data_IF_336838568724
#
_entry.id   IF_336838568724
#
_cell.length_a   1.000
_cell.length_b   1.000
_cell.length_c   1.000
_cell.angle_alpha   90.00
_cell.angle_beta   90.00
_cell.angle_gamma   90.00
#
_symmetry.space_group_name_H-M   'P 1'
#
loop_
_entity.id
_entity.type
_entity.pdbx_description
1 polymer ?
#
# COMPACT_ATOMS: atom_id res chain seq x y z
N UNK A 1 18.54 67.72 43.26
CA UNK A 1 19.27 67.75 41.75
C UNK A 1 17.76 69.01 41.39
N UNK A 2 17.21 69.42 42.60
CA UNK A 2 16.15 70.73 42.51
C UNK A 2 16.79 71.50 43.52
N UNK A 3 17.36 71.21 44.86
CA UNK A 3 17.67 71.55 46.16
C UNK A 3 18.54 73.35 45.73
N UNK A 4 18.86 73.22 44.61
CA UNK A 4 19.56 74.45 44.28
C UNK A 4 19.33 75.67 43.08
N UNK A 5 18.06 75.37 42.65
CA UNK A 5 17.40 76.37 41.86
C UNK A 5 17.31 77.53 41.87
N UNK A 6 17.34 78.45 41.53
CA UNK A 6 16.81 79.73 41.81
C UNK A 6 15.53 79.71 42.50
N UNK A 7 15.03 80.56 43.64
CA UNK A 7 13.87 80.77 44.48
C UNK A 7 12.18 80.36 43.73
N UNK A 8 12.78 81.27 42.46
CA UNK A 8 11.60 80.97 41.46
C UNK A 8 11.28 79.88 41.05
N UNK A 9 12.40 79.00 40.85
CA UNK A 9 12.20 77.79 39.82
C UNK A 9 11.41 76.90 41.11
N UNK A 10 12.29 77.23 41.89
CA UNK A 10 11.44 75.91 43.54
C UNK A 10 10.24 76.29 43.85
N UNK A 11 9.61 77.10 43.28
CA UNK A 11 8.45 77.40 43.81
C UNK A 11 7.63 76.58 43.03
N UNK A 12 7.60 76.03 41.73
CA UNK A 12 7.34 75.15 40.90
C UNK A 12 7.26 73.58 41.51
N UNK A 13 8.42 73.43 42.37
CA UNK A 13 8.27 71.91 42.97
C UNK A 13 7.34 72.03 44.07
N UNK A 14 7.02 72.76 44.85
CA UNK A 14 5.60 72.99 46.12
C UNK A 14 4.98 71.89 45.78
N UNK A 15 5.37 70.84 46.98
CA UNK A 15 4.56 69.68 47.81
C UNK A 15 2.87 70.00 47.47
N UNK A 16 2.78 68.63 46.76
CA UNK A 16 0.77 69.01 47.16
C UNK A 16 0.95 69.06 48.58
N UNK A 17 -0.87 69.30 49.11
CA UNK A 17 -1.39 69.09 50.52
C UNK A 17 -1.21 67.67 50.93
N UNK A 18 -0.92 67.54 51.53
CA UNK A 18 -0.62 65.55 52.45
C UNK A 18 -2.49 65.15 52.31
N UNK A 19 -2.30 64.26 51.35
CA UNK A 19 -3.49 63.46 50.92
C UNK A 19 -4.16 63.06 52.90
N UNK A 20 -5.63 63.06 52.67
CA UNK A 20 -6.93 62.50 53.40
C UNK A 20 -6.41 61.21 53.79
N UNK A 21 -6.15 61.00 54.70
CA UNK A 21 -6.03 59.18 55.10
C UNK A 21 -7.76 58.91 55.01
N UNK A 22 -7.54 57.40 54.50
CA UNK A 22 -8.50 56.71 54.59
C UNK A 22 -8.13 55.30 54.50
N UNK A 23 -9.04 54.37 55.50
CA UNK A 23 -9.21 52.74 55.92
C UNK A 23 -8.51 52.32 54.54
N UNK A 24 -7.58 51.53 54.64
CA UNK A 24 -7.47 50.43 53.62
C UNK A 24 -8.23 49.31 53.43
N UNK A 25 -8.97 49.23 52.10
CA UNK A 25 -9.98 48.33 51.64
C UNK A 25 -9.55 46.52 52.11
N UNK A 26 -8.14 46.47 52.03
CA UNK A 26 -7.31 45.20 52.21
C UNK A 26 -7.50 44.49 53.72
N UNK A 27 -7.03 43.64 53.68
CA UNK A 27 -6.38 43.11 55.11
C UNK A 27 -5.11 43.10 55.42
N UNK A 28 -5.13 43.28 56.85
CA UNK A 28 -3.71 44.06 57.22
C UNK A 28 -2.49 42.46 56.86
N UNK A 29 -1.02 42.36 56.25
CA UNK A 29 -0.46 41.16 55.43
C UNK A 29 -0.78 40.03 56.59
N UNK A 30 -0.57 40.27 57.59
CA UNK A 30 -0.46 39.19 58.34
C UNK A 30 -1.93 38.63 58.55
N UNK A 31 -3.18 39.08 57.81
CA UNK A 31 -4.17 38.39 58.56
C UNK A 31 -4.56 37.60 56.53
N UNK A 32 -3.76 38.11 55.63
CA UNK A 32 -3.62 37.90 54.51
C UNK A 32 -3.74 35.93 54.42
N UNK A 33 -4.79 35.58 53.98
CA UNK A 33 -4.60 34.12 53.88
C UNK A 33 -5.48 33.60 52.82
N UNK A 34 -4.94 32.39 51.79
CA UNK A 34 -5.80 31.62 50.96
C UNK A 34 -6.32 31.06 52.00
N UNK A 35 -7.89 30.23 51.18
CA UNK A 35 -8.60 29.02 51.25
C UNK A 35 -7.13 28.16 51.68
N UNK A 36 -7.28 27.19 53.06
CA UNK A 36 -6.92 25.75 53.00
C UNK A 36 -6.84 24.56 51.91
N UNK A 37 -5.98 24.13 51.36
CA UNK A 37 -5.57 23.15 50.80
C UNK A 37 -5.71 21.80 51.40
N UNK A 38 -6.45 21.01 50.93
CA UNK A 38 -6.64 19.73 51.51
C UNK A 38 -5.87 18.73 50.71
N UNK A 39 -5.77 17.43 51.00
CA UNK A 39 -4.62 16.08 50.47
C UNK A 39 -5.89 15.47 49.20
N UNK A 40 -5.24 14.93 48.58
CA UNK A 40 -6.16 14.32 47.24
C UNK A 40 -6.73 13.05 47.85
N UNK A 41 -6.67 12.67 49.15
CA UNK A 41 -7.19 11.71 48.94
C UNK A 41 -8.44 11.13 48.91
N UNK A 42 -8.98 12.45 48.46
CA UNK A 42 -10.62 12.12 48.39
C UNK A 42 -10.91 12.11 47.00
N UNK A 43 -10.41 12.08 45.84
CA UNK A 43 -10.44 11.56 45.21
C UNK A 43 -10.27 9.97 44.64
N UNK A 44 -9.28 9.22 45.73
CA UNK A 44 -8.98 7.72 45.83
C UNK A 44 -10.15 7.20 44.77
N UNK A 45 -11.33 7.01 45.53
CA UNK A 45 -12.49 6.43 44.80
C UNK A 45 -12.77 6.54 43.59
N UNK A 46 -12.88 8.05 43.18
CA UNK A 46 -12.72 8.39 41.53
C UNK A 46 -11.66 7.66 40.49
N UNK A 47 -10.74 7.35 40.96
CA UNK A 47 -9.34 6.89 40.16
C UNK A 47 -9.73 5.90 40.12
N UNK A 48 -10.23 4.88 41.22
CA UNK A 48 -10.40 3.12 40.90
C UNK A 48 -11.58 3.25 40.05
N UNK A 49 -12.45 3.65 40.27
CA UNK A 49 -13.44 3.91 39.08
C UNK A 49 -12.84 4.57 37.81
N UNK A 50 -12.01 5.45 37.75
CA UNK A 50 -11.89 5.73 36.13
C UNK A 50 -10.83 4.11 36.03
N UNK A 51 -9.75 3.88 36.53
CA UNK A 51 -9.20 2.64 36.30
C UNK A 51 -10.18 1.82 35.77
N UNK A 52 -11.41 1.44 36.36
CA UNK A 52 -11.68 0.30 35.61
C UNK A 52 -12.57 0.49 34.71
N UNK A 53 -12.38 1.51 34.31
CA UNK A 53 -13.42 2.22 32.89
C UNK A 53 -13.07 3.26 31.98
N UNK A 54 -11.48 2.97 32.05
CA UNK A 54 -10.80 3.97 31.26
C UNK A 54 -10.89 3.80 29.95
N UNK A 55 -10.86 2.94 29.55
CA UNK A 55 -10.72 2.06 27.96
C UNK A 55 -9.28 2.23 26.95
N UNK A 56 -8.77 2.33 27.99
CA UNK A 56 -7.22 2.97 27.81
C UNK A 56 -6.94 1.46 26.47
N UNK A 57 -6.94 1.94 25.29
CA UNK A 57 -6.26 1.28 24.30
C UNK A 57 -4.95 1.75 23.82
N UNK A 58 -3.77 0.98 24.33
CA UNK A 58 -2.41 1.59 24.19
C UNK A 58 -2.49 1.57 22.75
N UNK A 59 -1.67 2.28 21.83
CA UNK A 59 -1.71 3.42 20.66
C UNK A 59 -0.36 2.54 20.31
N UNK A 60 -0.29 1.67 19.37
CA UNK A 60 0.97 0.82 18.46
C UNK A 60 2.07 2.05 18.49
N UNK A 61 2.92 1.62 18.49
CA UNK A 61 4.22 2.34 17.73
C UNK A 61 4.25 2.32 16.34
N UNK A 62 5.41 3.17 15.75
CA UNK A 62 5.14 2.96 14.57
C UNK A 62 5.91 1.17 14.16
N UNK A 63 7.04 1.27 14.99
CA UNK A 63 7.46 -0.45 14.67
C UNK A 63 6.64 -1.17 15.21
N UNK A 64 5.67 -1.44 15.52
CA UNK A 64 4.94 -2.55 15.86
C UNK A 64 3.48 -2.35 14.91
N UNK A 65 2.92 -1.46 14.15
CA UNK A 65 2.26 -0.81 13.20
C UNK A 65 2.28 -1.91 12.42
N UNK A 66 4.32 -1.80 11.93
CA UNK A 66 4.80 -2.15 10.89
C UNK A 66 5.05 -3.56 10.72
N UNK A 67 5.46 -3.97 11.73
CA UNK A 67 5.58 -5.40 12.04
C UNK A 67 3.88 -6.19 11.80
N UNK A 68 3.12 -5.81 12.65
CA UNK A 68 1.40 -5.86 12.59
C UNK A 68 1.21 -6.26 10.79
N UNK A 69 1.40 -5.34 10.09
CA UNK A 69 0.90 -5.46 8.62
C UNK A 69 2.11 -6.33 8.13
N UNK A 70 2.99 -6.37 8.56
CA UNK A 70 4.23 -7.58 7.71
C UNK A 70 3.38 -8.75 7.80
N UNK A 71 3.01 -9.11 9.38
CA UNK A 71 2.29 -10.45 10.16
C UNK A 71 1.55 -10.74 9.38
N UNK A 72 0.11 -9.54 9.13
CA UNK A 72 -0.99 -9.67 8.52
C UNK A 72 -1.36 -10.04 6.69
N UNK A 73 0.62 -9.31 6.29
CA UNK A 73 0.28 -9.75 5.03
C UNK A 73 1.02 -11.07 4.57
N UNK A 74 2.04 -11.77 5.67
CA UNK A 74 2.48 -13.03 5.75
C UNK A 74 1.34 -13.81 5.68
N UNK A 75 0.30 -13.96 6.78
CA UNK A 75 -0.65 -14.88 7.07
C UNK A 75 -1.79 -14.67 6.21
N UNK A 76 -1.90 -13.66 5.22
CA UNK A 76 -3.18 -13.37 3.93
C UNK A 76 -2.24 -14.54 2.56
N UNK A 77 -1.05 -14.32 2.64
CA UNK A 77 -0.26 -14.73 1.68
C UNK A 77 -0.03 -16.83 1.68
N UNK A 78 -0.30 -16.78 3.22
CA UNK A 78 -0.10 -18.19 4.17
C UNK A 78 -1.36 -18.85 3.54
N UNK A 79 -2.68 -18.16 3.82
CA UNK A 79 -4.11 -18.40 3.78
C UNK A 79 -4.29 -18.40 2.33
N UNK A 80 -3.76 -18.16 1.37
CA UNK A 80 -3.89 -17.89 0.15
C UNK A 80 -3.11 -19.20 -0.74
N UNK A 81 -1.94 -19.48 -0.08
CA UNK A 81 -1.48 -20.77 -0.15
C UNK A 81 -1.70 -21.95 -0.01
N UNK A 82 -2.62 -21.94 1.27
CA UNK A 82 -3.53 -22.82 2.27
C UNK A 82 -4.88 -23.38 1.08
N UNK A 83 -5.20 -22.21 0.73
CA UNK A 83 -6.36 -22.41 -0.15
C UNK A 83 -5.89 -23.06 -1.71
N UNK A 84 -5.26 -22.39 -2.19
CA UNK A 84 -4.56 -22.69 -3.31
C UNK A 84 -3.91 -24.29 -3.39
N UNK A 85 -3.72 -24.98 -2.55
CA UNK A 85 -3.53 -26.01 -2.61
C UNK A 85 -4.17 -27.23 -2.20
N UNK A 86 -5.11 -26.73 -1.41
CA UNK A 86 -7.10 -27.00 -1.68
C UNK A 86 -7.17 -27.04 -2.50
N UNK A 87 -7.61 -26.08 -3.44
CA UNK A 87 -8.17 -25.70 -4.42
C UNK A 87 -7.62 -26.94 -5.23
N UNK A 88 -5.98 -26.72 -5.68
CA UNK A 88 -5.22 -27.70 -6.56
C UNK A 88 -5.36 -29.41 -5.89
N UNK A 89 -5.89 -29.48 -4.84
CA UNK A 89 -7.07 -30.96 -4.43
C UNK A 89 -7.97 -31.25 -4.93
N UNK A 90 -9.31 -30.45 -4.97
CA UNK A 90 -10.60 -30.58 -4.97
C UNK A 90 -11.11 -29.87 -6.17
N UNK A 91 -10.42 -28.70 -7.06
CA UNK A 91 -11.31 -27.80 -8.28
C UNK A 91 -10.48 -27.74 -9.16
N UNK A 92 -11.39 -28.01 -10.69
CA UNK A 92 -10.45 -28.05 -12.02
C UNK A 92 -9.63 -26.82 -12.12
N UNK A 93 -8.93 -26.60 -11.74
CA UNK A 93 -7.56 -25.54 -11.72
C UNK A 93 -6.44 -26.24 -12.04
N UNK A 94 -6.98 -27.53 -12.40
CA UNK A 94 -5.51 -27.71 -13.64
C UNK A 94 -5.66 -27.29 -15.14
N UNK A 95 -4.19 -26.92 -15.76
CA UNK A 95 -4.37 -25.57 -16.81
C UNK A 95 -4.79 -27.00 -18.09
N UNK A 96 -4.68 -28.14 -17.67
CA UNK A 96 -5.39 -29.00 -19.01
C UNK A 96 -6.99 -29.16 -19.01
N UNK A 97 -7.37 -28.69 -18.01
CA UNK A 97 -9.00 -28.46 -17.75
C UNK A 97 -10.06 -27.36 -17.87
N UNK A 98 -8.92 -26.50 -18.29
CA UNK A 98 -9.66 -25.10 -18.63
C UNK A 98 -10.11 -25.08 -20.03
N UNK A 99 -11.29 -24.59 -20.65
CA UNK A 99 -12.08 -24.94 -21.85
C UNK A 99 -11.26 -23.72 -22.62
N UNK A 100 -10.78 -22.56 -22.09
CA UNK A 100 -10.56 -21.52 -22.67
C UNK A 100 -8.86 -21.94 -23.20
N UNK A 101 -8.11 -22.97 -22.79
CA UNK A 101 -6.91 -23.48 -23.17
C UNK A 101 -6.45 -24.71 -23.75
N UNK A 102 -6.55 -24.30 -25.48
CA UNK A 102 -7.14 -25.42 -26.18
C UNK A 102 -5.05 -25.33 -27.39
N UNK A 103 -5.30 -26.08 -27.99
CA UNK A 103 -3.98 -27.14 -28.33
C UNK A 103 -3.26 -27.84 -27.62
N UNK A 104 -2.09 -28.23 -28.18
CA UNK A 104 -0.85 -28.78 -27.44
C UNK A 104 0.43 -27.89 -26.50
N UNK A 105 0.41 -28.05 -25.50
CA UNK A 105 1.34 -27.33 -24.68
C UNK A 105 2.93 -27.11 -25.13
N UNK A 106 3.46 -27.76 -26.19
CA UNK A 106 4.62 -28.06 -26.48
C UNK A 106 4.70 -26.86 -27.35
N UNK A 107 3.55 -26.69 -27.80
CA UNK A 107 3.69 -25.81 -28.77
C UNK A 107 2.95 -24.33 -28.71
N UNK A 108 3.12 -24.50 -27.38
CA UNK A 108 2.66 -23.10 -27.31
C UNK A 108 3.79 -22.28 -26.71
N UNK A 109 3.76 -20.98 -27.22
CA UNK A 109 4.58 -19.71 -26.87
C UNK A 109 4.02 -18.85 -25.49
N UNK A 110 4.68 -18.44 -24.83
CA UNK A 110 4.41 -17.79 -23.78
C UNK A 110 4.91 -16.03 -24.05
N UNK A 111 3.93 -14.79 -24.24
CA UNK A 111 4.42 -14.02 -24.37
C UNK A 111 4.08 -12.81 -23.35
N UNK A 112 5.16 -12.45 -22.45
CA UNK A 112 4.80 -11.83 -21.86
C UNK A 112 5.86 -10.25 -21.15
N UNK A 113 5.08 -9.19 -20.66
CA UNK A 113 5.12 -7.66 -20.80
C UNK A 113 4.60 -7.20 -22.17
N UNK A 114 3.96 -7.38 -22.88
CA UNK A 114 3.46 -6.64 -23.98
C UNK A 114 3.12 -5.31 -23.51
N UNK A 115 2.83 -4.80 -24.51
CA UNK A 115 2.81 -3.30 -24.42
C UNK A 115 0.49 -3.52 -24.12
N UNK A 116 -0.09 -3.11 -23.60
CA UNK A 116 -1.95 -2.96 -23.56
C UNK A 116 -2.52 -2.76 -25.12
N UNK A 117 -1.57 -1.85 -25.29
CA UNK A 117 -2.20 -1.68 -26.94
C UNK A 117 -2.23 -2.89 -28.18
N UNK A 118 -1.33 -3.58 -27.23
CA UNK A 118 -0.71 -4.67 -28.67
C UNK A 118 -2.10 -5.15 -29.11
N UNK A 119 -2.55 -5.77 -30.17
CA UNK A 119 -3.62 -6.62 -31.18
C UNK A 119 -3.13 -7.94 -31.33
N UNK A 120 -4.17 -8.80 -31.57
CA UNK A 120 -3.98 -10.34 -32.14
C UNK A 120 -2.65 -10.24 -34.10
N UNK A 121 -3.42 -9.31 -34.45
CA UNK A 121 -2.23 -8.96 -35.96
C UNK A 121 -1.29 -8.18 -35.68
N UNK A 122 -0.97 -7.84 -34.18
CA UNK A 122 0.56 -7.39 -34.17
C UNK A 122 1.04 -8.70 -33.68
N UNK A 123 0.80 -9.50 -32.98
CA UNK A 123 1.29 -10.82 -32.74
C UNK A 123 1.83 -11.80 -33.90
N UNK A 124 0.53 -11.93 -34.41
CA UNK A 124 0.51 -12.41 -36.04
C UNK A 124 1.67 -12.34 -37.01
N UNK A 125 1.69 -11.06 -36.78
CA UNK A 125 3.04 -10.39 -37.46
C UNK A 125 4.43 -10.62 -37.43
N UNK A 126 4.39 -10.19 -35.39
CA UNK A 126 5.71 -10.44 -35.34
C UNK A 126 6.01 -12.10 -35.14
N UNK A 127 5.04 -12.36 -34.59
CA UNK A 127 5.25 -13.97 -34.90
C UNK A 127 5.08 -15.14 -35.91
N UNK A 128 4.29 -14.69 -36.76
CA UNK A 128 4.28 -15.58 -37.99
C UNK A 128 5.51 -15.81 -38.95
N UNK A 129 6.74 -14.89 -38.44
CA UNK A 129 7.81 -15.09 -39.24
C UNK A 129 8.34 -15.87 -39.02
N UNK A 130 8.29 -16.85 -37.72
CA UNK A 130 9.10 -18.08 -37.59
C UNK A 130 8.42 -19.87 -38.09
N UNK A 131 6.80 -19.49 -38.02
CA UNK A 131 5.85 -20.43 -38.73
C UNK A 131 4.52 -19.90 -38.41
N UNK A 132 3.68 -20.67 -38.80
CA UNK A 132 2.55 -20.51 -39.27
C UNK A 132 1.79 -21.19 -37.88
N UNK A 133 0.92 -19.60 -37.50
CA UNK A 133 0.40 -19.78 -36.11
C UNK A 133 -1.36 -20.69 -35.97
N UNK A 134 -1.29 -21.31 -35.17
CA UNK A 134 -3.30 -22.23 -34.77
C UNK A 134 -3.61 -20.98 -34.59
N UNK A 135 -3.09 -20.38 -33.10
CA UNK A 135 -4.25 -19.79 -32.21
C UNK A 135 -3.56 -18.72 -31.54
N UNK A 136 -3.83 -17.73 -31.14
CA UNK A 136 -3.10 -16.71 -30.72
C UNK A 136 -4.63 -16.31 -29.39
N UNK A 137 -3.67 -16.04 -28.01
CA UNK A 137 -5.21 -15.55 -27.12
C UNK A 137 -4.56 -14.77 -26.16
N UNK A 138 -4.77 -13.48 -26.42
CA UNK A 138 -4.74 -12.55 -25.21
C UNK A 138 -4.84 -12.40 -23.78
N UNK A 139 -4.61 -12.50 -22.83
CA UNK A 139 -5.23 -12.47 -21.95
C UNK A 139 -5.83 -11.27 -20.92
N UNK A 140 -6.78 -11.11 -20.52
CA UNK A 140 -7.89 -9.74 -20.09
C UNK A 140 -8.34 -10.38 -18.68
N UNK A 141 -8.12 -9.44 -17.52
CA UNK A 141 -8.96 -9.48 -16.77
C UNK A 141 -10.01 -9.63 -16.72
N UNK A 142 -10.82 -11.15 -16.53
CA UNK A 142 -12.57 -11.28 -16.41
C UNK A 142 -13.09 -10.30 -15.03
N UNK A 143 -12.43 -9.98 -14.12
CA UNK A 143 -13.34 -8.47 -13.15
C UNK A 143 -13.11 -7.12 -13.80
N UNK A 144 -12.66 -6.52 -15.12
CA UNK A 144 -12.50 -5.42 -15.58
C UNK A 144 -13.61 -5.14 -16.27
N UNK A 145 -14.71 -4.06 -16.08
CA UNK A 145 -15.55 -3.84 -17.01
C UNK A 145 -15.32 -3.47 -18.43
N UNK A 146 -15.94 -3.63 -19.49
CA UNK A 146 -15.65 -3.40 -20.59
C UNK A 146 -14.89 -1.67 -20.82
N UNK A 147 -15.31 -0.83 -20.45
CA UNK A 147 -15.00 0.40 -20.62
C UNK A 147 -14.05 1.00 -19.53
N UNK A 148 -12.97 -0.10 -18.71
CA UNK A 148 -11.99 -0.13 -18.01
C UNK A 148 -11.55 0.45 -19.07
N UNK A 149 -10.16 1.42 -18.34
CA UNK A 149 -8.90 1.61 -19.48
C UNK A 149 -8.17 0.21 -19.55
N UNK A 150 -7.42 0.30 -20.96
CA UNK A 150 -6.83 -0.81 -21.23
C UNK A 150 -5.89 -1.25 -20.45
N UNK A 151 -4.94 -0.37 -19.38
CA UNK A 151 -4.21 -1.09 -18.37
C UNK A 151 -4.77 -1.94 -17.42
N UNK A 152 -6.04 -1.64 -17.10
CA UNK A 152 -7.06 -2.51 -16.05
C UNK A 152 -7.52 -3.77 -16.46
N UNK A 153 -7.87 -3.50 -18.03
CA UNK A 153 -8.72 -4.59 -18.51
C UNK A 153 -7.67 -5.87 -19.45
N UNK A 154 -6.30 -5.49 -20.19
CA UNK A 154 -5.79 -6.23 -20.33
C UNK A 154 -4.78 -6.83 -19.56
N UNK A 155 -4.34 -7.95 -19.51
CA UNK A 155 -3.06 -8.52 -18.14
C UNK A 155 -1.57 -8.30 -18.70
N UNK A 156 -1.56 -7.99 -20.34
CA UNK A 156 -0.48 -7.78 -20.67
C UNK A 156 0.54 -9.38 -21.23
N UNK A 157 0.22 -9.92 -21.16
CA UNK A 157 0.70 -11.40 -21.49
C UNK A 157 -0.47 -12.42 -22.99
N UNK A 158 -0.06 -13.00 -23.36
CA UNK A 158 -0.45 -14.18 -24.47
C UNK A 158 0.20 -14.96 -24.62
N UNK A 159 -0.94 -15.90 -25.10
CA UNK A 159 -0.66 -17.41 -25.75
C UNK A 159 -0.67 -17.72 -27.02
N UNK A 160 0.57 -18.00 -27.57
CA UNK A 160 0.67 -18.56 -29.23
C UNK A 160 0.58 -19.84 -29.32
N UNK A 161 0.13 -20.55 -29.93
CA UNK A 161 -0.05 -22.00 -30.52
C UNK A 161 0.71 -22.00 -31.66
N UNK A 162 1.52 -22.31 -31.93
CA UNK A 162 1.82 -22.86 -33.68
C UNK A 162 1.86 -23.88 -34.04
N UNK A 163 1.08 -24.07 -35.46
CA UNK A 163 0.81 -25.64 -35.67
C UNK A 163 2.51 -26.83 -35.46
N UNK A 164 3.09 -26.34 -35.33
CA UNK A 164 4.55 -26.99 -35.38
C UNK A 164 5.25 -26.59 -34.27
N UNK A 165 6.07 -27.96 -33.57
CA UNK A 165 6.82 -27.19 -32.28
C UNK A 165 7.89 -26.63 -32.54
N UNK A 166 8.87 -27.04 -33.96
CA UNK A 166 9.67 -26.38 -34.40
C UNK A 166 9.94 -24.85 -34.48
N UNK A 167 9.09 -24.67 -34.54
CA UNK A 167 8.37 -22.95 -35.62
C UNK A 167 8.60 -22.08 -33.68
N UNK A 168 7.77 -23.00 -32.67
CA UNK A 168 7.80 -22.48 -31.76
C UNK A 168 9.27 -22.50 -30.88
N UNK A 169 9.73 -23.34 -31.00
CA UNK A 169 11.13 -23.67 -30.47
C UNK A 169 12.45 -22.09 -30.99
N UNK A 170 12.17 -22.21 -32.47
CA UNK A 170 12.89 -21.23 -32.87
C UNK A 170 12.45 -19.67 -32.49
N UNK A 171 11.02 -19.34 -32.43
CA UNK A 171 10.36 -18.19 -31.70
C UNK A 171 10.86 -17.97 -30.35
N UNK A 172 10.87 -18.92 -29.60
CA UNK A 172 11.67 -18.83 -28.35
C UNK A 172 12.66 -18.30 -27.63
N UNK A 173 13.74 -18.82 -29.07
CA UNK A 173 15.29 -18.88 -28.74
C UNK A 173 15.74 -17.12 -29.11
N UNK A 174 14.74 -16.10 -30.82
CA UNK A 174 15.36 -15.31 -31.68
C UNK A 174 14.40 -14.21 -31.12
N UNK A 175 13.51 -14.36 -30.23
CA UNK A 175 12.19 -13.30 -29.63
C UNK A 175 12.35 -12.45 -28.70
N UNK A 176 13.07 -13.58 -27.85
CA UNK A 176 12.90 -12.90 -26.36
C UNK A 176 13.75 -11.70 -26.09
N UNK A 177 13.33 -10.18 -25.44
CA UNK A 177 13.70 -9.15 -25.59
C UNK A 177 13.09 -8.13 -26.56
N UNK A 178 12.52 -8.98 -27.78
CA UNK A 178 12.08 -7.86 -28.90
C UNK A 178 11.33 -6.78 -28.58
N UNK A 179 11.48 -5.81 -29.14
CA UNK A 179 10.53 -4.41 -28.67
C UNK A 179 9.40 -4.29 -29.41
N UNK A 180 7.76 -4.98 -28.65
CA UNK A 180 7.10 -4.40 -29.86
C UNK A 180 6.02 -3.33 -29.25
N UNK A 181 5.63 -2.25 -30.28
CA UNK A 181 5.12 -1.52 -29.99
C UNK A 181 5.87 -0.17 -28.62
N UNK A 182 7.23 -0.43 -28.51
CA UNK A 182 8.22 0.35 -27.76
C UNK A 182 8.19 -0.50 -26.49
N UNK A 183 7.70 -1.39 -26.50
CA UNK A 183 8.00 -2.16 -24.98
C UNK A 183 8.77 -3.66 -25.22
N UNK A 184 10.04 -3.96 -24.89
CA UNK A 184 10.31 -5.05 -24.80
C UNK A 184 9.61 -6.63 -23.97
N UNK A 185 9.37 -6.99 -24.98
CA UNK A 185 8.58 -8.53 -24.49
C UNK A 185 9.39 -9.48 -23.46
N UNK A 186 9.03 -10.58 -22.83
CA UNK A 186 9.04 -12.04 -22.18
C UNK A 186 8.72 -12.73 -23.04
N UNK A 187 9.88 -13.55 -23.34
CA UNK A 187 9.34 -15.04 -24.44
C UNK A 187 9.71 -16.22 -23.42
N UNK A 188 8.83 -17.16 -23.32
CA UNK A 188 9.28 -18.31 -22.65
C UNK A 188 8.54 -19.62 -23.46
N UNK A 189 8.44 -20.58 -23.17
CA UNK A 189 7.80 -21.67 -23.14
C UNK A 189 6.36 -21.95 -22.32
N UNK A 190 5.33 -22.57 -22.64
CA UNK A 190 4.23 -22.31 -22.10
C UNK A 190 4.27 -23.13 -20.64
N UNK A 191 4.85 -23.01 -19.18
CA UNK A 191 5.20 -24.15 -18.10
C UNK A 191 3.96 -24.02 -17.43
N UNK A 192 2.82 -24.00 -17.93
CA UNK A 192 1.28 -23.93 -17.04
C UNK A 192 0.85 -26.09 -17.10
N UNK A 193 0.94 -26.36 -18.62
CA UNK A 193 0.78 -27.63 -18.53
C UNK A 193 2.32 -28.76 -18.85
N UNK A 194 3.31 -28.13 -18.77
CA UNK A 194 4.80 -28.86 -19.04
C UNK A 194 5.52 -28.61 -17.88
N UNK A 195 5.77 -28.45 -16.82
CA UNK A 195 6.91 -28.43 -15.86
C UNK A 195 5.72 -28.69 -14.72
N UNK A 196 6.09 -29.76 -14.05
CA UNK A 196 5.61 -30.61 -12.95
C UNK A 196 6.11 -29.58 -12.02
N UNK A 197 5.16 -29.21 -10.74
CA UNK A 197 5.31 -28.50 -9.82
C UNK A 197 4.87 -26.98 -10.21
N UNK A 198 4.79 -26.35 -11.36
CA UNK A 198 4.84 -25.23 -11.75
C UNK A 198 3.40 -24.45 -10.89
N UNK A 199 3.55 -23.72 -10.42
CA UNK A 199 2.79 -22.07 -9.97
C UNK A 199 3.23 -20.94 -10.07
N UNK A 200 1.71 -20.14 -10.44
CA UNK A 200 2.05 -18.83 -10.63
C UNK A 200 2.25 -18.08 -10.03
N UNK A 201 2.75 -16.81 -10.46
CA UNK A 201 3.23 -15.52 -9.18
C UNK A 201 1.95 -15.64 -8.04
N UNK A 202 1.18 -15.33 -8.70
CA UNK A 202 -0.21 -15.80 -7.68
C UNK A 202 -0.56 -16.20 -6.53
N UNK A 203 0.37 -17.30 -6.34
CA UNK A 203 0.49 -18.24 -5.50
C UNK A 203 2.18 -18.51 -5.24
N UNK A 204 2.29 -17.58 -4.92
CA UNK A 204 3.92 -17.64 -4.61
C UNK A 204 5.25 -18.22 -5.19
N UNK A 205 4.92 -18.85 -6.90
CA UNK A 205 5.65 -19.36 -7.73
C UNK A 205 5.93 -18.30 -8.56
N UNK A 206 5.87 -18.76 -10.07
CA UNK A 206 6.62 -18.12 -11.20
C UNK A 206 7.71 -17.55 -11.78
N UNK A 207 8.02 -17.28 -12.48
CA UNK A 207 9.39 -16.57 -13.04
C UNK A 207 9.71 -14.73 -13.55
N UNK A 208 10.53 -14.45 -12.83
CA UNK A 208 10.97 -13.12 -13.15
C UNK A 208 10.86 -12.09 -11.79
N UNK A 209 11.52 -11.92 -11.33
CA UNK A 209 11.75 -10.84 -10.33
C UNK A 209 12.40 -9.34 -11.16
#
# INVERSE_FOLDING_TARGET
MTDKLPPMLLQLFAPRPPLRWLEPIDFAPEKRQSANIGGIGQFMQALKDFKDNDGYVPTDSWLQNRDRKKLEKKERQEKLLVEAAEKSNTLPDKPKEDPKVEGDAYKTLFVARLSYGVTEDDLEREFGRYGPIERIRIIEDVTAASDAPLKKRKRGYAFIVFEREKDMKAAYKETNGISIKGRKVFVDVERGRTVAGWRPRRYGGGLGG
#
